data_IF_634804866839
#
_entry.id   IF_634804866839
#
_cell.length_a   1.000
_cell.length_b   1.000
_cell.length_c   1.000
_cell.angle_alpha   90.00
_cell.angle_beta   90.00
_cell.angle_gamma   90.00
#
_symmetry.space_group_name_H-M   'P 1'
#
loop_
_entity.id
_entity.type
_entity.pdbx_description
1 polymer ?
#
# COMPACT_ATOMS: atom_id res chain seq x y z
N UNK A 1 -9.26 -7.59 -24.20
CA UNK A 1 -8.76 -6.83 -23.62
C UNK A 1 -7.68 -6.77 -22.61
N UNK A 2 -6.75 -7.04 -22.38
CA UNK A 2 -5.74 -6.59 -21.11
C UNK A 2 -5.30 -5.31 -20.75
N UNK A 3 -6.13 -5.02 -19.93
CA UNK A 3 -5.96 -3.26 -19.55
C UNK A 3 -4.58 -3.29 -18.69
N UNK A 4 -4.14 -4.19 -18.42
CA UNK A 4 -2.38 -4.21 -17.75
C UNK A 4 -1.72 -4.42 -18.88
N UNK A 5 -0.58 -4.01 -18.83
CA UNK A 5 0.83 -4.16 -19.61
C UNK A 5 1.32 -5.65 -18.57
N UNK A 6 1.52 -6.74 -19.07
CA UNK A 6 2.26 -8.44 -17.92
C UNK A 6 2.96 -7.78 -17.00
N UNK A 7 3.67 -6.80 -16.92
CA UNK A 7 4.36 -5.85 -15.92
C UNK A 7 4.23 -5.10 -14.98
N UNK A 8 4.46 -4.96 -13.67
CA UNK A 8 4.09 -4.12 -12.74
C UNK A 8 4.32 -2.48 -13.12
N UNK A 9 2.87 -2.13 -13.49
CA UNK A 9 3.37 -0.03 -13.52
C UNK A 9 3.99 0.38 -13.12
N UNK A 10 3.81 0.10 -11.70
CA UNK A 10 4.21 0.72 -10.14
C UNK A 10 5.62 0.47 -10.44
N UNK A 11 6.81 -0.48 -10.31
CA UNK A 11 7.58 -0.25 -10.39
C UNK A 11 8.25 -1.00 -11.80
N UNK A 12 7.78 -1.46 -12.49
CA UNK A 12 8.35 -1.91 -14.08
C UNK A 12 9.35 -2.45 -14.24
N UNK A 13 9.42 -2.87 -12.91
CA UNK A 13 10.75 -4.11 -12.57
C UNK A 13 10.49 -5.99 -12.80
N UNK A 14 9.12 -6.37 -12.93
CA UNK A 14 8.46 -7.32 -12.76
C UNK A 14 7.29 -7.73 -13.35
N UNK A 15 6.55 -9.29 -12.94
CA UNK A 15 5.61 -9.22 -13.45
C UNK A 15 4.61 -8.66 -12.81
N UNK A 16 3.46 -8.15 -13.11
CA UNK A 16 2.24 -7.68 -11.87
C UNK A 16 1.03 -8.66 -11.81
N UNK A 17 1.41 -9.50 -10.42
CA UNK A 17 0.49 -10.02 -9.48
C UNK A 17 -0.01 -8.96 -8.52
N UNK A 18 -1.74 -9.38 -7.88
CA UNK A 18 -1.91 -9.53 -6.97
C UNK A 18 -0.61 -9.04 -5.82
N UNK A 19 -0.43 -10.19 -5.10
CA UNK A 19 1.08 -10.22 -4.25
C UNK A 19 2.13 -9.17 -4.38
N UNK A 20 2.56 -9.24 -5.88
CA UNK A 20 4.02 -7.82 -5.96
C UNK A 20 3.16 -6.77 -6.12
N UNK A 21 1.89 -6.06 -6.71
CA UNK A 21 1.49 -4.99 -6.92
C UNK A 21 1.05 -4.54 -4.88
N UNK A 22 0.32 -5.29 -4.00
CA UNK A 22 0.30 -4.81 -3.21
C UNK A 22 1.12 -4.68 -2.10
N UNK A 23 2.16 -5.98 -1.92
CA UNK A 23 3.80 -6.30 -1.21
C UNK A 23 4.84 -6.14 -1.87
N UNK A 24 5.29 -6.65 -2.77
CA UNK A 24 6.31 -6.97 -2.94
C UNK A 24 6.96 -6.20 -3.91
N UNK A 25 6.37 -5.03 -4.33
CA UNK A 25 6.50 -4.03 -5.54
C UNK A 25 7.30 -2.89 -4.56
N UNK A 26 8.57 -2.41 -5.05
CA UNK A 26 9.46 -1.63 -4.57
C UNK A 26 8.61 -0.14 -3.96
N UNK A 27 7.80 0.23 -4.42
CA UNK A 27 6.70 1.21 -4.42
C UNK A 27 5.97 0.95 -3.23
N UNK A 28 5.66 -0.05 -3.56
CA UNK A 28 4.17 -0.31 -1.93
C UNK A 28 4.99 -0.98 -0.61
N UNK A 29 6.54 -1.17 -1.02
CA UNK A 29 7.31 -1.99 0.14
C UNK A 29 7.65 -0.35 0.81
N UNK A 30 7.81 0.83 -0.11
CA UNK A 30 8.31 1.90 0.67
C UNK A 30 6.81 2.41 1.23
N UNK A 31 5.53 2.46 0.54
CA UNK A 31 4.67 2.72 1.20
C UNK A 31 4.45 2.24 2.95
N UNK A 32 4.26 1.09 2.40
CA UNK A 32 4.19 0.08 3.52
C UNK A 32 5.12 0.47 5.14
N UNK A 33 6.49 0.65 4.82
CA UNK A 33 7.65 1.10 5.37
C UNK A 33 7.04 2.64 5.90
N UNK A 34 6.29 3.23 5.31
CA UNK A 34 6.34 4.72 5.81
C UNK A 34 5.37 4.59 6.71
N UNK A 35 3.75 4.35 6.09
CA UNK A 35 2.49 3.44 7.26
C UNK A 35 3.18 3.22 8.41
N UNK A 36 3.97 2.10 8.57
CA UNK A 36 4.72 1.58 9.79
C UNK A 36 5.42 2.28 10.71
N UNK A 37 6.36 2.82 10.20
CA UNK A 37 7.15 3.89 10.80
C UNK A 37 5.80 4.93 11.74
N UNK A 38 5.00 5.46 11.14
CA UNK A 38 4.11 6.47 12.08
C UNK A 38 3.34 4.96 13.19
N UNK A 39 3.32 4.03 12.86
CA UNK A 39 2.83 3.37 13.97
C UNK A 39 4.10 2.89 15.08
N UNK A 40 5.34 3.53 14.74
CA UNK A 40 6.66 3.10 15.71
C UNK A 40 6.91 1.59 15.29
N UNK A 41 6.35 0.89 14.22
CA UNK A 41 5.98 -1.08 14.01
C UNK A 41 7.62 -1.08 12.89
N UNK A 42 8.21 -2.00 13.32
CA UNK A 42 8.98 -2.39 12.27
C UNK A 42 8.07 -3.75 11.54
N UNK A 43 8.56 -4.03 10.10
CA UNK A 43 7.66 -5.29 9.61
C UNK A 43 8.21 -6.23 8.65
N UNK A 44 7.78 -7.40 8.87
CA UNK A 44 8.15 -8.73 7.88
C UNK A 44 7.53 -8.48 6.92
N UNK A 45 7.69 -8.69 5.29
CA UNK A 45 6.91 -8.77 4.29
C UNK A 45 5.90 -9.99 4.04
N UNK A 46 4.45 -10.13 4.39
CA UNK A 46 3.74 -11.74 4.47
C UNK A 46 3.93 -11.88 2.94
N UNK A 47 3.87 -13.07 2.93
CA UNK A 47 3.70 -13.77 1.33
C UNK A 47 2.58 -13.78 0.69
N UNK A 48 1.50 -13.37 1.20
CA UNK A 48 0.24 -12.83 0.46
C UNK A 48 -0.65 -11.84 0.56
N UNK A 49 -1.39 -11.07 0.11
CA UNK A 49 -2.11 -9.77 0.58
C UNK A 49 -3.39 -10.11 1.71
N UNK A 50 -3.56 -11.43 1.04
CA UNK A 50 -4.78 -11.64 2.56
C UNK A 50 -4.52 -11.63 3.77
N UNK A 51 -3.01 -11.82 4.18
CA UNK A 51 -2.36 -11.74 4.94
C UNK A 51 -1.86 -10.45 5.83
N UNK A 52 -1.98 -9.52 5.10
CA UNK A 52 -1.52 -8.00 5.37
C UNK A 52 -2.91 -7.71 6.73
N UNK A 53 -4.10 -7.83 6.20
CA UNK A 53 -5.27 -7.55 7.31
C UNK A 53 -4.97 -8.27 8.88
N UNK A 54 -4.10 -9.09 8.63
CA UNK A 54 -3.67 -10.36 9.94
C UNK A 54 -2.79 -9.98 10.80
N UNK A 55 -1.75 -9.22 10.04
CA UNK A 55 -1.20 -8.73 10.46
C UNK A 55 -1.06 -7.69 11.37
N UNK A 56 -1.69 -6.85 11.35
CA UNK A 56 -2.09 -6.02 12.80
C UNK A 56 -2.24 -6.40 14.32
N UNK A 57 -2.38 -7.95 14.06
CA UNK A 57 -2.86 -8.70 15.15
C UNK A 57 -1.20 -8.93 16.02
N UNK A 58 0.03 -9.39 15.54
CA UNK A 58 1.23 -9.31 15.56
C UNK A 58 1.80 -7.68 16.33
N UNK A 59 1.73 -6.95 15.70
CA UNK A 59 1.85 -5.59 16.12
C UNK A 59 2.03 -5.22 17.14
N UNK A 60 0.93 -5.60 18.39
CA UNK A 60 0.97 -5.53 19.53
C UNK A 60 0.20 -4.26 19.91
N UNK A 61 -0.40 -3.81 18.95
CA UNK A 61 -1.23 -3.05 19.09
C UNK A 61 -2.70 -2.60 20.16
N UNK A 62 -2.77 -1.45 21.09
CA UNK A 62 -3.98 -1.77 21.62
C UNK A 62 -4.87 -1.64 20.61
N UNK A 63 -6.57 -1.74 21.59
CA UNK A 63 -7.49 -1.92 20.77
C UNK A 63 -8.31 -0.94 19.95
N UNK A 64 -7.46 0.36 20.09
CA UNK A 64 -7.59 1.57 19.20
C UNK A 64 -6.41 1.80 18.01
N UNK A 65 -5.01 1.25 18.28
CA UNK A 65 -4.22 0.94 17.24
C UNK A 65 -4.25 -0.20 16.28
N UNK A 66 -5.26 -1.75 16.54
CA UNK A 66 -5.80 -2.25 15.66
C UNK A 66 -6.83 -1.99 14.85
N UNK A 67 -7.76 -0.76 15.41
CA UNK A 67 -8.72 -0.08 14.33
C UNK A 67 -8.18 0.37 13.34
N UNK A 68 -6.94 1.63 13.90
CA UNK A 68 -6.33 2.47 13.12
C UNK A 68 -5.47 1.71 12.09
N UNK A 69 -4.83 0.57 12.28
CA UNK A 69 -4.04 -0.31 11.56
C UNK A 69 -5.05 -0.87 10.41
N UNK A 70 -6.14 -1.24 10.66
CA UNK A 70 -6.86 -1.62 9.82
C UNK A 70 -7.61 -0.57 8.98
N UNK A 71 -7.58 0.94 9.25
CA UNK A 71 -8.00 1.77 8.66
C UNK A 71 -6.55 2.23 7.38
N UNK A 72 -5.46 2.22 8.22
CA UNK A 72 -4.11 2.69 7.51
C UNK A 72 -4.29 1.62 6.36
N UNK A 73 -4.42 0.33 6.60
CA UNK A 73 -4.23 -1.02 5.24
C UNK A 73 -5.05 -0.86 4.34
N UNK A 74 -5.99 -0.79 4.89
CA UNK A 74 -7.40 -0.35 3.76
C UNK A 74 -6.90 0.66 3.16
N UNK A 75 -6.72 2.13 3.46
CA UNK A 75 -6.33 3.33 2.98
C UNK A 75 -4.67 3.09 1.90
N UNK A 76 -4.02 2.19 2.45
CA UNK A 76 -3.26 1.73 1.72
C UNK A 76 -3.21 0.79 0.38
N UNK A 77 -3.89 -0.18 0.38
CA UNK A 77 -4.31 -0.98 -0.13
C UNK A 77 -4.98 -0.38 -1.47
N UNK A 78 -6.08 0.92 -1.10
CA UNK A 78 -6.53 1.73 -2.19
C UNK A 78 -5.85 2.95 -2.71
N UNK A 79 -5.44 3.18 -1.67
CA UNK A 79 -4.29 4.30 -2.55
C UNK A 79 -3.17 3.56 -3.69
N UNK A 80 -2.74 2.43 -3.76
CA UNK A 80 -1.79 1.38 -4.80
C UNK A 80 -2.72 1.17 -5.77
N UNK A 81 -3.72 0.78 -5.63
CA UNK A 81 -5.35 0.99 -6.83
C UNK A 81 -4.93 1.92 -7.66
N UNK A 82 -5.26 2.72 -6.95
CA UNK A 82 -5.80 4.35 -7.20
C UNK A 82 -4.78 4.83 -8.05
N UNK A 83 -3.11 4.45 -7.37
CA UNK A 83 -1.71 4.52 -8.53
C UNK A 83 -1.60 3.84 -9.80
N UNK A 84 -1.97 3.17 -9.18
CA UNK A 84 -1.56 1.70 -10.80
C UNK A 84 -2.61 2.41 -11.51
N UNK A 85 -4.25 2.54 -10.82
CA UNK A 85 -5.36 3.08 -12.20
C UNK A 85 -4.89 4.48 -12.98
N UNK A 86 -4.13 5.25 -11.83
CA UNK A 86 -3.75 6.54 -12.83
C UNK A 86 -2.47 6.78 -13.93
N UNK A 87 -1.97 5.65 -13.71
CA UNK A 87 -0.64 5.49 -14.82
C UNK A 87 -1.02 4.60 -15.50
N UNK A 88 -1.93 3.38 -15.40
CA UNK A 88 -2.46 3.36 -17.04
C UNK A 88 -3.33 3.81 -17.40
N UNK A 89 -4.56 4.87 -16.55
CA UNK A 89 -5.63 5.36 -17.85
C UNK A 89 -4.78 6.96 -17.75
N UNK A 90 -4.24 7.78 -17.03
CA UNK A 90 -3.78 8.71 -17.17
C UNK A 90 -2.50 9.43 -17.19
N UNK A 91 -1.79 7.98 -17.68
CA UNK A 91 0.07 7.95 -17.67
C UNK A 91 0.53 8.91 -16.89
N UNK A 92 0.34 9.49 -16.25
CA UNK A 92 0.62 10.07 -14.56
C UNK A 92 1.80 9.27 -13.90
N UNK A 93 2.13 9.62 -13.44
CA UNK A 93 3.26 8.88 -13.10
C UNK A 93 3.77 9.78 -11.29
N UNK A 94 3.06 9.23 -10.39
CA UNK A 94 3.26 10.28 -8.78
C UNK A 94 4.26 9.84 -8.05
N UNK A 95 4.76 10.46 -7.48
CA UNK A 95 6.01 9.90 -6.49
C UNK A 95 5.19 9.54 -4.57
N UNK A 96 5.58 8.94 -4.00
CA UNK A 96 5.15 8.46 -2.81
C UNK A 96 4.57 9.53 -1.61
N UNK A 97 5.40 10.52 -2.36
CA UNK A 97 5.02 11.83 -1.31
C UNK A 97 3.49 11.99 -1.84
N UNK A 98 3.44 12.38 -3.06
CA UNK A 98 1.87 12.57 -3.66
C UNK A 98 0.82 11.58 -3.54
N UNK A 99 1.00 10.80 -3.28
CA UNK A 99 0.38 9.07 -2.58
C UNK A 99 -0.15 9.71 -1.36
N UNK A 100 1.26 9.81 -0.69
CA UNK A 100 0.89 9.86 0.78
C UNK A 100 -0.20 10.96 1.39
N UNK A 101 0.38 12.35 0.57
CA UNK A 101 -0.34 13.68 0.95
C UNK A 101 -1.98 13.40 0.84
N UNK A 102 -2.05 13.01 -0.80
CA UNK A 102 -3.39 13.04 -1.28
C UNK A 102 -4.40 11.79 -0.93
N UNK A 103 -3.61 10.80 -0.01
CA UNK A 103 -4.70 9.52 0.07
C UNK A 103 -4.50 8.83 1.18
N UNK A 104 -3.29 9.35 2.07
CA UNK A 104 -2.93 8.49 3.39
C UNK A 104 -3.54 9.34 4.51
N UNK A 105 -2.52 11.01 4.66
CA UNK A 105 -2.69 11.73 5.44
C UNK A 105 -3.73 12.66 4.93
N UNK A 106 -4.32 13.41 4.24
CA UNK A 106 -5.33 14.09 3.68
C UNK A 106 -6.59 13.76 3.68
N UNK A 107 -6.76 12.38 3.51
CA UNK A 107 -8.06 11.66 3.55
C UNK A 107 -8.49 10.62 4.87
N UNK A 108 -7.65 9.95 5.41
CA UNK A 108 -7.85 8.88 6.32
C UNK A 108 -7.23 8.83 7.30
N UNK A 109 -6.15 8.96 7.97
CA UNK A 109 -5.76 9.33 8.78
C UNK A 109 -4.84 10.30 10.23
N UNK A 110 -5.63 11.24 9.41
CA UNK A 110 -5.33 12.67 10.76
C UNK A 110 -7.28 12.77 11.46
N UNK A 111 -6.54 11.75 12.37
CA UNK A 111 -7.93 11.79 13.62
C UNK A 111 -7.17 12.10 14.99
#
# INVERSE_FOLDING_TARGET
MFLSPGWCVLCKKDVESLNHLFLHCEFSLSLWCKILKEFGKSWVVPKACQDLLRIGQGLHLNQRGRTLWKVAALAGLWGLWLERNKRIFERVVDCLEALWESQILGGYLVV
#
